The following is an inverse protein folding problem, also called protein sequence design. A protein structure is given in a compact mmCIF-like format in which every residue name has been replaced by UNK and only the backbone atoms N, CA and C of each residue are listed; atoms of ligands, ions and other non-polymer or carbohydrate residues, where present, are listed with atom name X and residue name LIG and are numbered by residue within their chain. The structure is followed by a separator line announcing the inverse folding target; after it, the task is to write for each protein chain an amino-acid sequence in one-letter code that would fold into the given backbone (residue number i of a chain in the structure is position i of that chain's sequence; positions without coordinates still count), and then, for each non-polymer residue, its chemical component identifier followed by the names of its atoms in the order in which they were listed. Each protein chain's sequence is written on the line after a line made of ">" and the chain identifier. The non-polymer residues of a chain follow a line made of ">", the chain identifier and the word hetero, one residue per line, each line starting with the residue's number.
data_IF_845149653896
#
_entry.id   IF_845149653896
#
_cell.length_a   1.000
_cell.length_b   1.000
_cell.length_c   1.000
_cell.angle_alpha   90.00
_cell.angle_beta   90.00
_cell.angle_gamma   90.00
#
_symmetry.space_group_name_H-M   'P 1'
#
loop_
_entity.id
_entity.type
_entity.pdbx_description
1 polymer ?
#
# COMPACT_ATOMS: atom_id res chain seq x y z
N UNK A 1 18.35 17.77 -1.37
CA UNK A 1 18.35 17.10 -0.59
C UNK A 1 17.25 16.41 -0.11
N UNK A 2 16.55 16.23 -0.41
CA UNK A 2 14.81 16.12 0.65
C UNK A 2 15.21 15.71 1.56
N UNK A 3 15.37 15.99 2.74
CA UNK A 3 15.22 15.89 4.18
C UNK A 3 14.14 14.72 4.77
N UNK A 4 14.91 13.66 4.99
CA UNK A 4 14.19 12.38 5.17
C UNK A 4 13.84 12.57 6.88
N UNK A 5 13.30 13.43 7.38
CA UNK A 5 12.55 13.79 8.51
C UNK A 5 11.19 12.63 8.53
N UNK A 6 11.16 11.90 9.68
CA UNK A 6 9.89 10.76 9.51
C UNK A 6 8.89 11.72 10.34
N UNK A 7 9.26 12.87 11.54
CA UNK A 7 7.73 13.73 11.62
C UNK A 7 7.89 15.17 10.86
N UNK A 8 8.46 15.12 10.04
CA UNK A 8 8.14 16.40 9.15
C UNK A 8 7.12 16.23 7.82
N UNK A 9 7.01 15.01 7.93
CA UNK A 9 5.69 14.73 6.97
C UNK A 9 4.52 15.18 7.99
N UNK A 10 3.79 16.64 8.43
CA UNK A 10 2.80 16.90 8.55
C UNK A 10 2.11 17.19 7.39
N UNK A 11 1.59 15.88 7.00
CA UNK A 11 0.44 15.79 6.68
C UNK A 11 -0.79 14.85 7.02
N UNK A 12 -1.51 15.03 7.53
CA UNK A 12 -2.38 14.26 8.29
C UNK A 12 -3.32 13.85 7.48
N UNK A 13 -3.30 12.23 7.39
CA UNK A 13 -4.44 11.30 6.71
C UNK A 13 -5.55 11.36 6.60
N UNK A 14 -6.75 11.95 6.76
CA UNK A 14 -8.30 12.27 6.94
C UNK A 14 -8.56 10.80 6.16
N UNK A 15 -8.90 10.16 7.31
CA UNK A 15 -9.54 8.81 6.82
C UNK A 15 -11.16 9.25 6.53
N UNK A 16 -11.57 10.19 6.49
CA UNK A 16 -12.93 10.61 5.68
C UNK A 16 -12.43 10.47 3.80
N UNK A 17 -11.70 10.71 3.71
CA UNK A 17 -10.99 11.06 2.28
C UNK A 17 -10.75 9.76 1.51
N UNK A 18 -12.00 9.17 1.34
CA UNK A 18 -12.59 7.84 0.61
C UNK A 18 -12.56 8.22 -1.28
N UNK A 19 -12.59 9.34 -1.82
CA UNK A 19 -12.60 10.38 -2.89
C UNK A 19 -10.78 9.65 -3.63
N UNK A 20 -9.87 9.73 -2.25
CA UNK A 20 -8.83 9.06 -2.94
C UNK A 20 -8.63 7.75 -3.21
N UNK A 21 -8.95 7.30 -2.48
CA UNK A 21 -9.34 5.91 -2.46
C UNK A 21 -9.57 5.18 -3.30
N UNK A 22 -11.09 5.82 -3.74
CA UNK A 22 -11.46 6.18 -5.47
C UNK A 22 -10.95 5.74 -6.24
N UNK A 23 -10.38 6.89 -6.09
CA UNK A 23 -9.32 7.35 -7.22
C UNK A 23 -8.19 6.61 -7.70
N UNK A 24 -7.48 5.70 -6.44
CA UNK A 24 -6.19 4.83 -6.40
C UNK A 24 -7.15 3.53 -7.27
N UNK A 25 -8.00 3.07 -6.66
CA UNK A 25 -8.61 1.76 -7.16
C UNK A 25 -8.92 1.83 -8.57
N UNK A 26 -9.69 3.24 -9.25
CA UNK A 26 -10.10 3.31 -10.87
C UNK A 26 -8.62 3.16 -11.42
N UNK A 27 -7.25 4.04 -10.59
CA UNK A 27 -6.06 3.70 -12.07
C UNK A 27 -4.98 3.44 -10.82
N UNK A 28 -4.65 2.20 -10.10
CA UNK A 28 -3.57 2.14 -9.26
C UNK A 28 -2.38 2.31 -9.76
N UNK A 29 -2.21 2.24 -11.04
CA UNK A 29 -0.66 2.81 -11.47
C UNK A 29 -0.34 4.62 -12.35
N UNK A 30 -1.93 5.14 -11.85
CA UNK A 30 -2.14 6.46 -12.21
C UNK A 30 -2.52 7.06 -13.94
N UNK A 31 -2.54 7.92 -14.39
CA UNK A 31 -1.74 9.20 -13.64
C UNK A 31 -2.47 9.62 -12.17
N UNK A 32 -1.87 9.81 -11.29
CA UNK A 32 -2.78 10.26 -9.78
C UNK A 32 -2.52 11.64 -9.84
N UNK A 33 -3.62 12.45 -8.82
CA UNK A 33 -4.01 13.75 -8.49
C UNK A 33 -2.84 13.82 -7.71
N UNK A 34 -2.51 15.45 -7.37
CA UNK A 34 -1.74 16.02 -6.39
C UNK A 34 -1.74 15.19 -5.21
N UNK A 35 -3.24 15.37 -5.06
CA UNK A 35 -3.73 14.47 -3.23
C UNK A 35 -3.49 13.55 -3.09
N UNK A 36 -3.37 12.53 -4.31
CA UNK A 36 -3.40 11.02 -3.90
C UNK A 36 -1.72 10.76 -4.00
N UNK A 37 -1.18 11.41 -4.46
CA UNK A 37 0.33 11.33 -4.63
C UNK A 37 0.60 11.94 -3.06
N UNK A 38 0.47 12.66 -2.68
CA UNK A 38 0.83 13.11 -1.49
C UNK A 38 0.52 11.88 -0.11
N UNK A 39 -1.08 11.22 -0.49
CA UNK A 39 -1.38 10.47 0.24
C UNK A 39 -0.21 8.89 -0.20
N UNK A 40 0.12 8.80 -1.38
CA UNK A 40 1.01 7.25 -1.60
C UNK A 40 2.12 7.75 -1.02
N UNK A 41 3.08 8.80 -0.91
CA UNK A 41 3.77 9.30 0.43
C UNK A 41 4.61 8.86 1.18
N UNK A 42 2.90 10.07 1.89
CA UNK A 42 3.07 9.23 3.03
C UNK A 42 2.84 8.11 3.80
N UNK A 43 2.14 6.85 2.67
CA UNK A 43 1.84 5.39 3.31
C UNK A 43 3.00 4.86 2.98
N UNK A 44 3.83 5.55 1.99
CA UNK A 44 5.46 4.95 1.87
C UNK A 44 6.68 5.37 2.99
N UNK A 45 6.34 6.71 3.31
CA UNK A 45 7.26 6.83 4.58
C UNK A 45 6.79 6.15 6.26
N UNK A 46 5.38 6.10 6.36
CA UNK A 46 5.08 5.33 7.57
C UNK A 46 5.83 4.23 8.44
N UNK A 47 6.42 3.56 7.60
CA UNK A 47 6.82 2.43 8.03
C UNK A 47 8.25 2.46 8.29
N UNK A 48 9.01 2.55 9.48
CA UNK A 48 9.84 2.08 10.13
C UNK A 48 9.97 0.71 11.13
N UNK A 49 9.80 -0.35 9.85
CA UNK A 49 9.45 -1.83 10.91
C UNK A 49 8.55 -2.88 10.33
N UNK A 50 7.60 -2.69 8.97
CA UNK A 50 6.80 -3.46 8.74
C UNK A 50 6.09 -3.55 6.97
N UNK A 51 6.61 -3.22 6.46
CA UNK A 51 6.64 -2.55 4.93
C UNK A 51 5.95 -3.82 4.14
N UNK A 52 4.50 -3.60 3.65
CA UNK A 52 3.89 -4.59 2.69
C UNK A 52 4.14 -3.93 1.45
N UNK A 53 4.99 -5.58 1.06
CA UNK A 53 5.52 -5.47 -0.50
C UNK A 53 4.92 -6.68 -1.33
N UNK A 54 5.37 -6.50 -3.05
CA UNK A 54 4.34 -7.16 -3.90
C UNK A 54 5.73 -8.03 -4.26
N UNK A 55 6.28 -9.45 -4.02
CA UNK A 55 7.11 -10.39 -4.64
C UNK A 55 6.73 -10.99 -5.94
N UNK A 56 7.59 -10.75 -6.94
CA UNK A 56 7.53 -11.26 -8.57
C UNK A 56 7.53 -12.51 -8.42
N UNK A 57 6.30 -13.41 -8.30
CA UNK A 57 6.88 -15.01 -8.71
C UNK A 57 6.78 -14.91 -10.26
N UNK A 58 6.19 -14.70 -11.00
CA UNK A 58 5.90 -14.61 -12.24
C UNK A 58 5.89 -13.26 -12.88
N UNK A 59 7.56 -12.61 -13.78
CA UNK A 59 7.19 -10.88 -14.05
C UNK A 59 5.81 -10.93 -15.36
N UNK A 60 4.88 -9.91 -14.78
CA UNK A 60 3.73 -9.47 -15.31
C UNK A 60 1.99 -10.61 -15.52
N UNK A 61 2.07 -11.80 -14.45
CA UNK A 61 1.55 -12.86 -14.09
C UNK A 61 1.14 -12.84 -12.95
N UNK A 62 2.61 -13.42 -11.73
CA UNK A 62 1.98 -13.76 -10.42
C UNK A 62 2.95 -12.53 -9.83
N UNK A 63 1.94 -12.58 -8.51
CA UNK A 63 2.58 -11.37 -7.69
C UNK A 63 2.41 -12.47 -6.11
N UNK A 64 2.88 -12.31 -5.42
CA UNK A 64 3.05 -12.68 -4.07
C UNK A 64 3.00 -11.50 -2.72
N UNK A 65 1.90 -11.54 -1.72
CA UNK A 65 2.31 -10.47 -0.59
C UNK A 65 3.32 -10.89 0.27
N UNK A 66 4.12 -9.89 0.64
CA UNK A 66 5.30 -10.16 1.66
C UNK A 66 5.13 -9.03 2.90
N UNK A 67 6.15 -8.96 3.31
CA UNK A 67 6.43 -7.94 4.69
C UNK A 67 7.75 -7.94 4.84
N UNK A 68 8.07 -6.75 4.66
CA UNK A 68 9.74 -6.48 5.04
C UNK A 68 9.88 -6.23 6.58
N UNK A 69 10.46 -7.50 7.16
CA UNK A 69 10.87 -7.11 8.57
C UNK A 69 11.51 -5.33 8.83
N UNK A 70 11.23 -4.91 10.09
CA UNK A 70 11.75 -4.14 10.88
C UNK A 70 13.61 -4.52 10.93
N UNK A 71 13.95 -5.18 10.92
CA UNK A 71 15.43 -5.60 11.34
C UNK A 71 16.42 -6.16 9.91
N UNK A 72 17.39 -4.92 9.89
CA UNK A 72 18.03 -5.15 8.85
C UNK A 72 19.04 -7.03 8.91
N UNK A 73 18.56 -7.92 7.74
CA UNK A 73 19.41 -8.83 7.71
C UNK A 73 18.11 -9.76 8.06
N UNK A 74 17.13 -9.94 8.67
CA UNK A 74 16.31 -10.84 9.15
C UNK A 74 15.81 -11.23 7.84
N UNK A 75 14.94 -11.93 7.82
CA UNK A 75 14.10 -13.23 6.32
C UNK A 75 13.12 -12.06 6.26
N UNK A 76 12.56 -12.06 5.02
CA UNK A 76 11.52 -11.51 4.88
C UNK A 76 10.52 -12.32 5.07
N UNK A 77 9.33 -12.32 5.96
CA UNK A 77 7.68 -13.03 5.60
C UNK A 77 6.93 -12.85 4.29
N UNK A 78 6.62 -14.07 3.99
CA UNK A 78 6.16 -14.76 2.79
C UNK A 78 4.89 -14.82 3.01
N UNK A 79 3.39 -14.85 2.00
CA UNK A 79 2.12 -15.02 2.44
C UNK A 79 2.24 -15.55 1.40
N UNK A 80 2.53 -17.40 1.17
CA UNK A 80 2.17 -17.62 -0.11
C UNK A 80 0.87 -17.92 -0.07
N UNK A 81 -0.49 -17.83 0.97
CA UNK A 81 -1.82 -18.13 0.82
C UNK A 81 -2.37 -16.58 0.24
N UNK A 82 -1.20 -15.57 -0.13
CA UNK A 82 -1.77 -13.92 -1.10
C UNK A 82 -1.13 -13.97 -2.09
N UNK A 83 -1.90 -14.50 -3.15
CA UNK A 83 -0.90 -14.76 -4.60
C UNK A 83 -1.86 -13.77 -5.77
N UNK A 84 -1.70 -13.01 -6.36
CA UNK A 84 -2.45 -12.26 -7.62
C UNK A 84 -2.27 -12.31 -8.55
N UNK A 85 -2.85 -12.44 -9.44
CA UNK A 85 -2.76 -12.42 -11.20
C UNK A 85 -2.79 -11.18 -11.47
N UNK A 86 -3.33 -10.72 -10.84
CA UNK A 86 -3.21 -9.03 -11.43
C UNK A 86 -2.81 -8.05 -10.32
N UNK A 87 -1.62 -7.66 -11.33
CA UNK A 87 -1.01 -6.29 -10.43
C UNK A 87 -2.08 -5.13 -9.84
N UNK A 88 -2.85 -4.64 -10.65
CA UNK A 88 -3.72 -3.55 -9.97
C UNK A 88 -4.37 -4.39 -9.08
N UNK A 89 -4.92 -5.40 -8.64
CA UNK A 89 -5.49 -6.32 -7.50
C UNK A 89 -4.45 -6.33 -6.13
N UNK A 90 -2.75 -6.79 -6.77
CA UNK A 90 -2.16 -6.74 -5.83
C UNK A 90 -1.65 -5.13 -5.39
N UNK A 91 -1.49 -4.48 -5.81
CA UNK A 91 -1.32 -2.97 -5.16
C UNK A 91 -2.16 -2.70 -4.72
N UNK A 92 -3.96 -2.83 -4.85
CA UNK A 92 -5.09 -2.44 -4.26
C UNK A 92 -4.42 -3.10 -2.73
N UNK A 93 -4.18 -4.63 -2.57
CA UNK A 93 -4.43 -5.04 -1.49
C UNK A 93 -3.39 -4.42 -0.91
N UNK A 94 -2.35 -3.74 -1.14
CA UNK A 94 -0.61 -3.34 -0.51
C UNK A 94 -1.75 -2.12 0.00
N UNK A 95 -2.14 -1.00 -0.88
CA UNK A 95 -3.41 -0.28 -0.50
C UNK A 95 -4.05 -0.20 0.59
N UNK A 96 -4.64 -0.84 0.88
CA UNK A 96 -5.64 -1.27 2.21
C UNK A 96 -5.01 -1.69 2.81
N UNK A 97 -3.85 -2.51 3.42
CA UNK A 97 -3.50 -2.73 4.62
C UNK A 97 -2.53 -1.75 4.47
N UNK A 98 -2.10 -0.36 4.29
CA UNK A 98 -1.17 0.82 4.56
C UNK A 98 -2.21 1.58 4.89
N UNK A 99 -3.57 1.62 4.50
CA UNK A 99 -4.45 2.56 4.01
C UNK A 99 -4.94 2.12 6.19
N UNK A 100 -5.09 0.98 6.18
CA UNK A 100 -5.49 0.17 7.57
C UNK A 100 -4.37 0.24 9.01
N UNK A 101 -3.14 0.57 8.35
CA UNK A 101 -1.89 0.85 9.47
C UNK A 101 -1.82 2.46 9.59
N UNK A 102 -1.91 3.34 8.54
CA UNK A 102 -2.02 4.69 8.66
C UNK A 102 -3.40 5.08 9.57
N UNK A 103 -5.01 4.91 9.19
CA UNK A 103 -5.87 5.40 9.40
C UNK A 103 -6.43 4.60 10.55
N UNK A 104 -5.96 3.47 10.82
CA UNK A 104 -6.99 2.36 12.12
C UNK A 104 -8.40 1.83 11.16
N UNK A 105 -8.58 2.44 9.88
CA UNK A 105 -9.82 2.36 9.75
C UNK A 105 -9.73 1.02 8.27
N UNK A 106 -10.20 0.24 8.49
CA UNK A 106 -10.18 -0.90 7.49
C UNK A 106 -10.95 -0.54 5.70
N UNK A 107 -10.26 -0.70 4.55
CA UNK A 107 -11.48 -0.61 3.50
C UNK A 107 -12.15 -1.89 3.17
N UNK A 108 -13.55 -1.83 3.51
CA UNK A 108 -13.93 -2.91 2.92
C UNK A 108 -13.90 -3.04 1.39
N UNK A 109 -13.60 -4.61 0.71
CA UNK A 109 -13.64 -4.64 -0.39
C UNK A 109 -15.49 -4.46 -0.41
N UNK A 110 -15.96 -3.64 -1.26
CA UNK A 110 -17.59 -4.12 -1.76
C UNK A 110 -17.92 -4.71 -3.27
N UNK A 111 -17.26 -6.14 -2.57
CA UNK A 111 -17.71 -6.81 -4.05
C UNK A 111 -17.52 -8.48 -3.25
N UNK A 112 -18.30 -8.73 -2.49
CA UNK A 112 -19.05 -10.33 -2.51
C UNK A 112 -18.77 -11.10 -3.82
N UNK A 113 -18.01 -11.94 -4.19
CA UNK A 113 -17.96 -12.55 -4.98
C UNK A 113 -19.83 -13.06 -5.78
N UNK A 114 -20.13 -12.49 -6.84
CA UNK A 114 -21.21 -13.14 -7.22
C UNK A 114 -21.23 -13.53 -8.67
#
# INVERSE_FOLDING_TARGET
>A
MLVNDPESAHWPVDPARLELVEEFRRAPRGPHSEALQKLLHRMRWSGVGRRHVLVVLEPNRRWMLARMPGQRGAPIETFPNRVFTSLAEAEWAVFVIRWEALTGTTLQDKNPSA
#
